data_IF_430315731806
#
_entry.id   IF_430315731806
#
_cell.length_a   1.000
_cell.length_b   1.000
_cell.length_c   1.000
_cell.angle_alpha   90.00
_cell.angle_beta   90.00
_cell.angle_gamma   90.00
#
_symmetry.space_group_name_H-M   'P 1'
#
loop_
_entity.id
_entity.type
_entity.pdbx_description
1 polymer ?
#
# COMPACT_ATOMS: atom_id res chain seq x y z
N UNK A 1 20.35 7.62 -10.28
CA UNK A 1 18.66 7.52 -9.07
C UNK A 1 19.40 7.45 -7.54
N UNK A 2 18.98 7.63 -6.32
CA UNK A 2 19.13 7.51 -5.82
C UNK A 2 19.46 5.83 -4.95
N UNK A 3 20.04 5.63 -4.75
CA UNK A 3 20.36 4.42 -3.60
C UNK A 3 19.08 3.71 -2.93
N UNK A 4 19.08 2.13 -3.06
CA UNK A 4 17.69 1.42 -1.87
C UNK A 4 16.80 2.03 -2.15
N UNK A 5 16.05 2.47 -3.12
CA UNK A 5 14.93 2.65 -3.98
C UNK A 5 14.59 1.66 -4.28
N UNK A 6 12.91 0.67 -4.42
CA UNK A 6 12.80 -0.51 -4.71
C UNK A 6 11.49 -0.17 -6.21
N UNK A 7 12.10 -0.70 -7.18
CA UNK A 7 11.15 -0.67 -8.03
C UNK A 7 10.15 -1.79 -8.35
N UNK A 8 8.81 -2.16 -8.33
CA UNK A 8 8.29 -2.82 -8.81
C UNK A 8 7.53 -3.22 -9.77
N UNK A 9 6.74 -4.18 -11.12
CA UNK A 9 6.49 -4.54 -11.40
C UNK A 9 5.70 -5.83 -12.21
N UNK A 10 3.90 -5.14 -11.72
CA UNK A 10 2.97 -6.49 -11.93
C UNK A 10 2.23 -6.18 -13.01
N UNK A 11 1.44 -7.53 -13.35
CA UNK A 11 0.39 -7.36 -14.04
C UNK A 11 -0.76 -7.18 -13.89
N UNK A 12 -1.95 -7.18 -13.98
CA UNK A 12 -3.33 -7.60 -13.71
C UNK A 12 -3.75 -8.94 -12.03
N UNK A 13 -2.53 -9.44 -12.67
CA UNK A 13 -2.71 -11.34 -12.08
C UNK A 13 -1.83 -11.33 -10.91
N UNK A 14 -0.46 -10.67 -11.01
CA UNK A 14 0.45 -11.00 -10.32
C UNK A 14 1.72 -10.42 -10.13
N UNK A 15 2.71 -10.27 -9.61
CA UNK A 15 3.81 -9.51 -9.38
C UNK A 15 5.13 -9.69 -10.62
N UNK A 16 5.17 -9.35 -11.48
CA UNK A 16 6.39 -10.15 -12.42
C UNK A 16 7.55 -9.76 -12.06
N UNK A 17 8.43 -8.49 -11.32
CA UNK A 17 9.62 -8.46 -11.37
C UNK A 17 9.54 -7.56 -10.11
N UNK A 18 11.10 -7.15 -9.38
CA UNK A 18 11.51 -6.01 -8.68
C UNK A 18 12.53 -5.61 -9.06
N UNK A 19 13.08 -4.86 -8.43
CA UNK A 19 14.48 -4.17 -8.84
C UNK A 19 14.64 -2.88 -7.90
N UNK A 20 16.11 -3.10 -7.01
CA UNK A 20 16.12 -2.00 -6.13
C UNK A 20 17.76 -1.32 -6.70
N UNK A 21 17.43 0.19 -6.58
CA UNK A 21 18.61 1.20 -6.96
C UNK A 21 19.67 1.06 -6.30
N UNK A 22 20.83 1.19 -7.04
CA UNK A 22 22.82 0.77 -6.28
C UNK A 22 22.84 2.69 -6.64
N UNK A 23 22.33 2.95 -7.16
CA UNK A 23 23.11 4.65 -7.11
C UNK A 23 23.94 4.57 -8.53
N UNK A 24 24.24 3.73 -9.05
CA UNK A 24 24.98 3.35 -10.08
C UNK A 24 24.85 2.83 -11.36
N UNK A 25 24.02 1.55 -11.53
CA UNK A 25 23.90 1.14 -12.44
C UNK A 25 22.42 1.07 -12.75
N UNK A 26 21.82 2.27 -13.35
CA UNK A 26 20.66 3.43 -13.52
C UNK A 26 20.93 4.16 -14.90
N UNK A 27 19.64 4.17 -15.41
CA UNK A 27 18.58 3.32 -15.30
C UNK A 27 18.62 2.32 -15.97
N UNK A 28 17.13 1.84 -15.10
CA UNK A 28 17.07 -0.07 -15.23
C UNK A 28 16.18 -0.24 -16.28
N UNK A 29 15.87 -1.26 -16.89
CA UNK A 29 15.23 -1.35 -18.15
C UNK A 29 14.61 -2.95 -17.73
N UNK A 30 12.81 -3.42 -17.58
CA UNK A 30 12.28 -4.26 -17.22
C UNK A 30 11.67 -4.72 -18.61
N UNK A 31 12.66 -5.85 -19.27
CA UNK A 31 12.53 -6.41 -20.42
C UNK A 31 12.15 -7.62 -20.54
N UNK A 32 11.73 -8.27 -22.12
CA UNK A 32 11.50 -9.09 -22.26
C UNK A 32 10.33 -9.63 -21.46
N UNK A 33 8.92 -8.01 -21.86
CA UNK A 33 7.76 -8.08 -21.18
C UNK A 33 6.92 -8.48 -22.45
N UNK A 34 6.00 -9.02 -22.12
CA UNK A 34 4.75 -9.61 -23.01
C UNK A 34 4.24 -8.15 -23.49
N UNK A 35 3.29 -8.10 -24.68
CA UNK A 35 2.76 -6.67 -24.95
C UNK A 35 1.40 -7.29 -23.52
N UNK A 36 0.82 -6.42 -22.87
CA UNK A 36 -0.01 -5.98 -21.83
C UNK A 36 -0.30 -4.70 -21.19
N UNK A 37 -1.13 -5.01 -20.29
CA UNK A 37 -1.17 -4.08 -18.96
C UNK A 37 -0.29 -4.39 -17.80
N UNK A 38 0.60 -3.21 -17.35
CA UNK A 38 1.66 -3.33 -16.25
C UNK A 38 1.04 -2.08 -15.49
N UNK A 39 1.54 -2.17 -14.16
CA UNK A 39 1.65 -1.46 -12.95
C UNK A 39 3.18 -1.52 -12.29
N UNK A 40 3.46 -0.09 -12.54
CA UNK A 40 5.07 0.31 -12.05
C UNK A 40 5.08 0.83 -10.61
N UNK A 41 5.48 0.20 -9.71
CA UNK A 41 5.58 0.94 -8.49
C UNK A 41 6.69 1.45 -8.11
N UNK A 42 7.23 2.53 -7.42
CA UNK A 42 8.25 3.22 -6.08
C UNK A 42 8.03 2.71 -4.50
N UNK A 43 9.16 2.51 -4.33
CA UNK A 43 9.52 2.66 -2.88
C UNK A 43 10.63 3.26 -2.33
N UNK A 44 10.24 4.35 -2.22
CA UNK A 44 11.51 5.49 -2.18
C UNK A 44 11.99 4.72 -1.08
N UNK A 45 13.40 5.10 -1.36
CA UNK A 45 14.75 5.15 -0.32
C UNK A 45 14.45 5.93 1.34
N UNK A 46 14.76 5.31 2.15
CA UNK A 46 14.82 5.92 3.72
C UNK A 46 14.96 7.34 3.78
N UNK A 47 14.34 8.04 4.52
CA UNK A 47 14.55 9.68 4.48
C UNK A 47 14.48 10.58 3.28
N UNK A 48 13.37 9.89 2.31
CA UNK A 48 12.96 10.96 1.18
C UNK A 48 11.53 10.22 0.58
N UNK A 49 10.90 11.47 -0.19
CA UNK A 49 9.47 11.64 0.03
C UNK A 49 9.45 11.75 -1.58
N UNK A 50 8.38 11.40 -2.74
CA UNK A 50 8.20 11.94 -4.34
C UNK A 50 8.24 12.98 -4.17
N UNK A 51 8.59 13.21 -5.08
CA UNK A 51 7.97 14.68 -5.77
C UNK A 51 7.25 14.46 -7.23
N UNK A 52 7.12 12.90 -7.88
CA UNK A 52 6.70 12.74 -8.84
C UNK A 52 5.09 11.55 -7.85
N UNK A 53 4.81 10.89 -9.11
CA UNK A 53 4.09 9.63 -8.59
C UNK A 53 4.64 8.49 -8.46
N UNK A 54 4.15 7.97 -7.46
CA UNK A 54 4.69 6.57 -6.93
C UNK A 54 4.55 5.52 -8.29
N UNK A 55 2.95 5.24 -8.73
CA UNK A 55 2.93 4.57 -9.27
C UNK A 55 2.06 4.76 -10.90
N UNK A 56 2.23 3.80 -11.82
CA UNK A 56 2.15 4.15 -13.27
C UNK A 56 1.61 3.46 -13.88
N UNK A 57 0.50 3.08 -13.83
CA UNK A 57 -0.36 2.21 -15.34
C UNK A 57 0.17 2.37 -16.59
N UNK A 58 0.63 1.08 -17.37
CA UNK A 58 1.12 1.67 -18.89
C UNK A 58 0.26 0.35 -19.23
N UNK A 59 -0.07 0.67 -20.68
CA UNK A 59 -0.56 -0.53 -21.92
C UNK A 59 0.63 -0.40 -22.50
N UNK A 60 1.77 -1.96 -22.45
CA UNK A 60 2.23 -1.90 -23.35
C UNK A 60 2.39 -2.70 -24.85
N UNK A 61 2.72 -2.20 -25.66
CA UNK A 61 2.55 -2.53 -27.01
C UNK A 61 3.49 -3.71 -27.60
N UNK A 62 3.42 -4.65 -28.24
CA UNK A 62 4.78 -5.60 -28.81
C UNK A 62 5.63 -4.40 -29.55
N UNK A 63 6.88 -4.62 -29.33
CA UNK A 63 8.49 -3.75 -29.22
C UNK A 63 8.21 -2.11 -28.76
N UNK A 64 7.18 -2.29 -27.93
CA UNK A 64 7.16 -0.48 -27.48
C UNK A 64 8.31 -0.66 -26.06
N UNK A 65 9.19 0.94 -25.78
CA UNK A 65 9.61 1.19 -24.98
C UNK A 65 8.89 2.46 -24.15
N UNK A 66 9.14 2.27 -22.60
CA UNK A 66 8.37 3.49 -22.22
C UNK A 66 9.66 3.76 -20.98
N UNK A 67 9.62 5.08 -21.19
CA UNK A 67 10.65 5.90 -19.90
C UNK A 67 9.61 6.33 -19.19
N UNK A 68 9.92 6.29 -17.72
CA UNK A 68 9.12 6.48 -16.47
C UNK A 68 10.16 7.42 -15.87
N UNK A 69 9.95 8.47 -15.32
CA UNK A 69 10.57 9.71 -14.31
C UNK A 69 10.52 9.75 -12.55
N UNK A 70 11.06 9.01 -12.07
CA UNK A 70 10.48 9.18 -10.78
C UNK A 70 11.23 10.06 -9.90
N UNK A 71 10.85 10.91 -9.46
CA UNK A 71 11.96 12.32 -8.31
C UNK A 71 11.47 11.87 -7.01
N UNK A 72 12.62 12.22 -6.39
CA UNK A 72 12.54 12.11 -4.59
C UNK A 72 13.39 13.86 -4.07
N UNK A 73 12.78 14.06 -3.20
CA UNK A 73 13.45 15.00 -2.16
C UNK A 73 13.58 14.47 -0.90
N UNK A 74 14.85 14.81 -0.48
CA UNK A 74 15.08 14.64 1.35
C UNK A 74 13.69 15.03 2.22
N UNK A 75 12.98 14.18 3.02
CA UNK A 75 12.01 14.54 3.59
C UNK A 75 12.95 15.41 5.01
N UNK A 76 11.79 16.07 5.15
CA UNK A 76 12.34 17.12 6.19
C UNK A 76 11.75 16.23 7.31
N UNK A 77 12.68 16.30 8.25
CA UNK A 77 12.43 15.82 9.76
C UNK A 77 11.54 16.49 10.36
N UNK A 78 10.46 16.77 9.71
CA UNK A 78 9.45 17.25 11.09
C UNK A 78 10.11 16.47 11.69
N UNK A 79 9.72 17.35 13.42
CA UNK A 79 9.96 16.68 14.94
C UNK A 79 9.31 15.84 14.95
N UNK A 80 9.76 14.66 14.68
CA UNK A 80 9.12 13.40 14.89
C UNK A 80 9.07 13.86 16.52
N UNK A 81 7.72 13.77 17.62
CA UNK A 81 7.68 13.99 19.17
C UNK A 81 7.76 12.33 19.00
N UNK A 82 8.79 11.91 19.29
CA UNK A 82 9.36 11.34 20.14
C UNK A 82 8.04 10.63 21.21
N UNK A 83 7.99 9.61 20.54
CA UNK A 83 6.84 9.23 22.20
C UNK A 83 7.55 9.04 23.63
N UNK A 84 7.67 9.90 24.43
CA UNK A 84 8.41 9.94 25.56
C UNK A 84 7.27 9.07 26.13
N UNK A 85 8.26 8.01 26.82
CA UNK A 85 7.83 6.71 28.00
C UNK A 85 7.65 7.73 29.12
N UNK A 86 6.97 7.02 30.29
CA UNK A 86 5.78 7.91 30.36
C UNK A 86 6.27 8.40 31.87
N UNK A 87 5.24 10.06 31.84
CA UNK A 87 5.45 10.52 33.42
C UNK A 87 4.06 10.97 33.34
N UNK A 88 3.55 11.19 34.53
CA UNK A 88 1.98 11.37 34.68
C UNK A 88 1.36 12.18 34.40
N UNK A 89 -0.01 11.55 34.08
CA UNK A 89 -1.05 12.81 33.16
C UNK A 89 -1.72 13.92 34.83
N UNK A 90 -2.00 14.92 34.29
CA UNK A 90 -3.57 15.15 34.38
C UNK A 90 -3.50 15.55 32.94
N UNK A 91 -4.39 15.63 31.74
CA UNK A 91 -5.68 16.00 30.91
C UNK A 91 -5.94 17.59 31.30
N UNK A 92 -5.47 18.59 30.27
CA UNK A 92 -7.28 19.27 30.02
C UNK A 92 -7.54 19.34 28.44
N UNK A 93 -8.30 18.56 27.71
CA UNK A 93 -9.09 18.47 26.56
C UNK A 93 -8.85 20.08 26.04
N UNK A 94 -8.46 20.10 24.43
CA UNK A 94 -8.94 21.10 23.80
C UNK A 94 -9.32 20.47 22.62
N UNK A 95 -10.78 20.68 22.20
CA UNK A 95 -11.41 19.75 20.63
C UNK A 95 -10.66 20.48 19.78
N UNK A 96 -11.09 19.75 18.71
CA UNK A 96 -11.07 20.43 17.49
C UNK A 96 -12.19 19.66 16.36
N UNK A 97 -12.74 21.09 15.54
CA UNK A 97 -13.35 21.09 15.46
C UNK A 97 -13.21 20.66 13.58
N UNK A 98 -14.35 19.56 13.76
CA UNK A 98 -14.68 18.91 11.88
C UNK A 98 -14.99 20.22 10.53
N UNK A 99 -14.59 19.41 9.24
CA UNK A 99 -15.86 18.42 9.04
C UNK A 99 -15.15 17.31 7.85
N UNK A 100 -15.87 16.26 8.12
CA UNK A 100 -15.54 15.41 6.50
C UNK A 100 -14.35 14.60 5.44
N UNK A 101 -14.24 13.74 6.00
CA UNK A 101 -14.32 12.37 5.01
C UNK A 101 -13.75 11.16 5.86
N UNK A 102 -14.04 10.40 6.70
CA UNK A 102 -13.74 9.03 7.60
C UNK A 102 -14.63 8.11 7.84
N UNK A 103 -15.68 8.49 7.05
CA UNK A 103 -16.95 7.16 7.61
C UNK A 103 -16.81 5.86 5.95
N UNK A 104 -16.58 4.89 6.25
CA UNK A 104 -15.82 3.51 5.52
C UNK A 104 -14.76 3.27 5.64
N UNK A 105 -13.93 2.47 6.37
CA UNK A 105 -14.36 1.42 6.95
C UNK A 105 -13.76 0.95 7.67
N UNK A 106 -14.09 0.47 8.45
CA UNK A 106 -13.31 -1.07 9.66
C UNK A 106 -14.66 -0.81 10.81
N UNK A 107 -15.40 -1.24 11.16
CA UNK A 107 -15.95 -1.58 12.43
C UNK A 107 -17.03 -2.54 12.28
N UNK A 108 -16.59 -3.83 11.99
CA UNK A 108 -17.54 -4.98 12.15
C UNK A 108 -16.67 -6.30 12.05
N UNK A 109 -15.66 -6.32 11.91
CA UNK A 109 -14.97 -7.53 11.82
C UNK A 109 -15.16 -8.79 13.18
N UNK A 110 -15.69 -8.67 13.90
CA UNK A 110 -16.05 -9.37 15.26
C UNK A 110 -17.29 -10.13 15.20
N UNK A 111 -18.74 -9.28 14.87
CA UNK A 111 -20.07 -9.47 14.81
C UNK A 111 -20.22 -10.43 13.35
N UNK A 112 -19.75 -10.29 11.91
CA UNK A 112 -19.96 -10.50 11.07
C UNK A 112 -19.94 -12.12 11.17
N UNK A 113 -18.26 -12.41 12.06
CA UNK A 113 -17.62 -13.80 11.68
C UNK A 113 -18.74 -14.26 13.05
N UNK A 114 -19.63 -14.27 13.88
CA UNK A 114 -20.27 -14.66 14.81
C UNK A 114 -21.57 -14.74 14.73
N UNK A 115 -22.22 -13.96 13.57
CA UNK A 115 -23.69 -13.94 12.78
C UNK A 115 -23.35 -15.48 11.81
N UNK A 116 -22.48 -15.46 11.45
CA UNK A 116 -21.93 -16.59 9.87
C UNK A 116 -22.21 -17.92 10.86
N UNK A 117 -21.07 -18.10 12.10
CA UNK A 117 -21.12 -19.20 13.13
C UNK A 117 -22.78 -19.33 13.35
N UNK A 118 -23.57 -18.78 13.94
CA UNK A 118 -24.56 -18.92 14.42
C UNK A 118 -25.24 -19.24 13.51
N UNK A 119 -25.19 -18.99 12.03
CA UNK A 119 -26.19 -19.41 11.31
C UNK A 119 -26.26 -20.51 10.85
N UNK A 120 -24.65 -21.07 10.45
CA UNK A 120 -24.59 -22.47 10.01
C UNK A 120 -24.37 -23.68 10.98
N UNK A 121 -24.65 -22.82 12.38
CA UNK A 121 -24.94 -24.09 13.48
C UNK A 121 -26.33 -24.42 13.41
N UNK A 122 -27.43 -23.25 13.61
CA UNK A 122 -28.81 -23.72 13.62
C UNK A 122 -29.10 -24.25 12.30
N UNK A 123 -28.41 -24.09 11.05
CA UNK A 123 -29.02 -24.89 9.96
C UNK A 123 -28.74 -25.93 10.21
N UNK A 124 -27.16 -26.67 10.41
CA UNK A 124 -26.72 -28.02 10.68
C UNK A 124 -27.99 -28.69 11.93
N UNK A 125 -28.28 -28.12 12.59
CA UNK A 125 -28.67 -29.31 13.82
C UNK A 125 -30.48 -28.78 13.21
N UNK A 126 -31.01 -28.06 12.61
CA UNK A 126 -32.37 -28.12 11.83
C UNK A 126 -32.44 -29.66 10.45
N UNK A 127 -31.57 -29.49 9.72
CA UNK A 127 -31.38 -30.68 8.99
C UNK A 127 -31.10 -31.55 9.53
N UNK A 128 -30.76 -31.85 10.51
CA UNK A 128 -30.16 -33.34 11.06
C UNK A 128 -31.44 -33.61 12.20
N UNK A 129 -32.37 -33.38 12.49
CA UNK A 129 -33.85 -33.40 13.15
C UNK A 129 -34.88 -34.16 11.93
N UNK A 130 -34.76 -33.47 10.49
CA UNK A 130 -35.35 -33.76 9.64
C UNK A 130 -34.93 -35.23 8.73
N UNK A 131 -34.75 -36.21 8.75
CA UNK A 131 -34.19 -37.48 8.57
C UNK A 131 -34.16 -38.08 10.10
#
# INVERSE_FOLDING_TARGET
MLPNAVFTISDPTHAVGAYNTNGLSEPYCFDGLLPGYYYVAELNPPGYESTTYDTWGIALGSGSVFNLEFGERRASSKPTVEASEPQPEPSPTSVSTLPSVGKAVYSASGLIILALAAGIFVSFNLLRRGQ
#
